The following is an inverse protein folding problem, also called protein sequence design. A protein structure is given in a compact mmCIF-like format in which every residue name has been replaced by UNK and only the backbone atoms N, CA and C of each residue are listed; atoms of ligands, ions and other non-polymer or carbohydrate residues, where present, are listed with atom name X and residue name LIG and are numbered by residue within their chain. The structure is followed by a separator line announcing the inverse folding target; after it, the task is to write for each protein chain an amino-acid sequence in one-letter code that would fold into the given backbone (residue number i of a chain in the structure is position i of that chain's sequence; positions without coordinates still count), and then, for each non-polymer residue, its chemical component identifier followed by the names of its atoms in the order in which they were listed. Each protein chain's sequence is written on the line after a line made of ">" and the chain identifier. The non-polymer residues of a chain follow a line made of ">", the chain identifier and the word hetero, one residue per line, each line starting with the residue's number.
data_IF_128847123688
#
_entry.id   IF_128847123688
#
_cell.length_a   1.000
_cell.length_b   1.000
_cell.length_c   1.000
_cell.angle_alpha   90.00
_cell.angle_beta   90.00
_cell.angle_gamma   90.00
#
_symmetry.space_group_name_H-M   'P 1'
#
loop_
_entity.id
_entity.type
_entity.pdbx_description
1 polymer ?
#
# COMPACT_ATOMS: atom_id res chain seq x y z
N UNK A 1 1.24 -14.36 -10.79
CA UNK A 1 0.15 -14.18 -10.28
C UNK A 1 -0.59 -12.71 -11.09
N UNK A 2 -0.53 -11.44 -10.37
CA UNK A 2 -0.91 -9.97 -11.20
C UNK A 2 -0.95 -10.20 -12.51
N UNK A 3 0.06 -10.38 -13.43
CA UNK A 3 0.20 -10.75 -14.47
C UNK A 3 -0.78 -11.33 -15.02
N UNK A 4 -1.11 -12.57 -14.48
CA UNK A 4 -1.85 -13.73 -15.29
C UNK A 4 -3.31 -13.18 -15.19
N UNK A 5 -3.64 -13.05 -13.64
CA UNK A 5 -4.64 -11.90 -13.69
C UNK A 5 -5.05 -11.23 -14.61
N UNK A 6 -4.41 -10.22 -15.19
CA UNK A 6 -4.56 -9.27 -16.23
C UNK A 6 -4.69 -9.74 -17.47
N UNK A 7 -3.98 -10.84 -17.69
CA UNK A 7 -3.44 -10.90 -18.96
C UNK A 7 -5.06 -11.54 -19.17
N UNK A 8 -5.59 -12.79 -18.41
CA UNK A 8 -6.75 -13.77 -18.62
C UNK A 8 -7.72 -12.47 -18.66
N UNK A 9 -8.24 -11.76 -18.20
CA UNK A 9 -9.22 -10.52 -17.97
C UNK A 9 -9.53 -9.28 -18.46
N UNK A 10 -8.13 -8.74 -19.06
CA UNK A 10 -8.25 -7.63 -19.55
C UNK A 10 -7.46 -7.38 -20.98
N UNK A 11 -8.07 -6.58 -22.22
CA UNK A 11 -7.02 -5.91 -23.08
C UNK A 11 -6.32 -4.69 -23.09
N UNK A 12 -5.26 -4.69 -23.82
CA UNK A 12 -5.06 -3.19 -23.88
C UNK A 12 -5.85 -1.89 -24.46
N UNK A 13 -6.07 -0.96 -23.69
CA UNK A 13 -7.00 -0.01 -23.95
C UNK A 13 -6.65 0.59 -25.77
N UNK A 14 -5.37 0.92 -25.51
CA UNK A 14 -5.10 1.65 -26.55
C UNK A 14 -4.68 0.70 -28.04
N UNK A 15 -3.93 -0.62 -27.95
CA UNK A 15 -4.03 -1.29 -28.99
C UNK A 15 -4.89 -2.73 -29.20
N UNK A 16 -5.55 -2.63 -28.33
CA UNK A 16 -6.48 -3.66 -28.30
C UNK A 16 -6.04 -5.45 -28.06
N UNK A 17 -4.90 -5.65 -27.84
CA UNK A 17 -4.48 -6.26 -27.71
C UNK A 17 -4.41 -7.47 -26.23
N UNK A 18 -4.17 -8.88 -26.25
CA UNK A 18 -4.88 -9.66 -24.77
C UNK A 18 -3.53 -9.91 -24.82
N UNK A 19 -2.90 -10.49 -23.55
CA UNK A 19 -2.06 -11.58 -23.14
C UNK A 19 -0.82 -10.58 -23.05
N UNK A 20 -0.35 -8.57 -22.63
CA UNK A 20 0.19 -7.80 -23.24
C UNK A 20 0.36 -7.31 -21.90
N UNK A 21 -0.15 -7.08 -20.70
CA UNK A 21 0.11 -6.71 -19.89
C UNK A 21 1.89 -7.38 -19.12
N UNK A 22 2.35 -6.16 -18.89
CA UNK A 22 3.68 -6.43 -17.95
C UNK A 22 3.12 -5.32 -16.62
N UNK A 23 2.72 -6.56 -15.20
CA UNK A 23 2.60 -5.79 -14.10
C UNK A 23 3.75 -6.07 -13.30
N UNK A 24 4.07 -4.82 -13.17
CA UNK A 24 5.64 -4.62 -12.01
C UNK A 24 5.07 -3.73 -10.85
N UNK A 25 5.98 -3.85 -9.91
CA UNK A 25 5.87 -3.23 -8.97
C UNK A 25 7.05 -2.29 -8.60
N UNK A 26 7.24 -0.62 -8.46
CA UNK A 26 8.24 0.19 -8.20
C UNK A 26 8.78 0.02 -6.88
N UNK A 27 9.43 -0.82 -6.68
CA UNK A 27 10.29 -0.87 -5.44
C UNK A 27 10.78 -0.22 -4.71
N UNK A 28 11.54 0.39 -5.84
CA UNK A 28 12.68 1.92 -4.82
C UNK A 28 11.23 3.12 -4.39
N UNK A 29 9.97 3.08 -5.09
CA UNK A 29 8.73 3.85 -4.40
C UNK A 29 8.05 3.61 -3.66
N UNK A 30 8.51 2.76 -2.81
CA UNK A 30 7.35 1.89 -1.68
C UNK A 30 7.41 3.14 -0.82
N UNK A 31 6.37 3.33 0.06
CA UNK A 31 6.26 3.94 1.58
C UNK A 31 5.81 3.07 2.48
N UNK A 32 6.92 2.64 3.21
CA UNK A 32 6.28 1.48 4.60
C UNK A 32 5.23 0.47 3.55
N UNK A 33 4.48 -0.18 3.95
CA UNK A 33 3.39 -1.04 3.58
C UNK A 33 2.49 -0.11 2.00
N UNK A 34 2.34 0.89 1.67
CA UNK A 34 2.12 0.85 0.53
C UNK A 34 3.19 0.76 -0.44
N UNK A 35 2.94 -0.16 -1.61
CA UNK A 35 3.73 -0.32 -2.83
C UNK A 35 3.25 0.43 -4.08
N UNK A 36 4.13 1.15 -4.99
CA UNK A 36 3.92 1.83 -5.93
C UNK A 36 3.25 0.36 -7.28
N UNK A 37 2.10 -0.13 -8.08
CA UNK A 37 2.46 -0.72 -8.67
C UNK A 37 1.86 -0.17 -10.30
N UNK A 38 2.62 -0.91 -11.62
CA UNK A 38 2.28 -0.38 -12.58
C UNK A 38 1.89 -1.22 -13.82
N UNK A 39 0.68 -0.87 -14.24
CA UNK A 39 0.54 -2.44 -15.69
C UNK A 39 0.94 -1.43 -17.30
N UNK A 40 1.76 -1.89 -17.64
CA UNK A 40 2.45 -1.22 -19.23
C UNK A 40 2.40 -2.63 -20.27
N UNK A 41 1.90 -2.16 -21.51
CA UNK A 41 1.29 -2.90 -22.44
C UNK A 41 2.88 -2.91 -23.30
N UNK A 42 3.34 -4.29 -23.39
CA UNK A 42 4.42 -4.51 -23.88
C UNK A 42 4.23 -4.09 -25.17
N UNK A 43 3.81 -4.19 -25.86
CA UNK A 43 3.03 -3.70 -27.59
C UNK A 43 3.14 -2.20 -28.06
N UNK A 44 2.49 -1.57 -27.39
CA UNK A 44 2.16 0.00 -27.58
C UNK A 44 2.80 0.64 -26.31
N UNK A 45 3.21 0.36 -25.26
CA UNK A 45 4.05 1.11 -24.28
C UNK A 45 3.08 1.97 -23.45
N UNK A 46 1.89 1.28 -23.80
CA UNK A 46 0.92 2.70 -22.40
C UNK A 46 1.17 2.19 -21.02
N UNK A 47 1.50 2.72 -20.23
CA UNK A 47 1.61 2.64 -18.86
C UNK A 47 0.40 3.15 -17.89
N UNK A 48 -0.03 2.13 -17.04
CA UNK A 48 -0.73 2.99 -15.76
C UNK A 48 -0.71 2.42 -14.37
N UNK A 49 -0.40 3.38 -13.66
CA UNK A 49 -0.05 2.79 -12.12
C UNK A 49 -0.43 3.19 -11.30
N UNK A 50 -0.63 2.71 -9.93
CA UNK A 50 -0.60 3.48 -9.09
C UNK A 50 -0.27 3.35 -7.36
N UNK A 51 -0.52 3.76 -6.73
CA UNK A 51 -0.04 3.26 -5.05
C UNK A 51 -1.16 2.37 -4.55
N UNK A 52 -1.26 0.80 -3.68
CA UNK A 52 -1.58 0.30 -3.23
C UNK A 52 -2.88 0.63 -1.87
N UNK A 53 -2.60 2.17 -1.74
CA UNK A 53 -3.17 2.50 -0.85
C UNK A 53 -3.42 3.82 -0.74
N UNK A 54 -4.42 4.54 -0.50
CA UNK A 54 -4.87 5.98 -0.38
C UNK A 54 -3.73 6.89 -0.09
N UNK A 55 -3.32 7.97 -0.47
CA UNK A 55 -2.24 9.15 -0.09
C UNK A 55 -3.62 9.96 0.93
N UNK A 56 -2.81 10.41 2.02
CA UNK A 56 -3.06 11.02 3.48
C UNK A 56 -2.35 11.84 3.67
N UNK A 57 -2.63 13.48 4.82
CA UNK A 57 -1.54 13.92 4.65
C UNK A 57 -0.45 13.62 5.78
N UNK A 58 -0.73 12.00 6.63
CA UNK A 58 -0.38 11.51 7.28
C UNK A 58 0.97 10.32 6.32
N UNK A 59 0.44 10.58 5.34
CA UNK A 59 1.03 9.17 4.50
C UNK A 59 0.48 8.42 3.64
N UNK A 60 0.29 7.30 3.98
CA UNK A 60 -0.79 6.18 3.35
C UNK A 60 -1.85 5.88 4.64
N UNK A 61 -2.89 5.57 3.98
CA UNK A 61 -3.99 4.82 5.09
C UNK A 61 -3.41 3.71 5.41
N UNK A 62 -2.87 2.47 4.88
CA UNK A 62 -2.58 1.34 5.41
C UNK A 62 -1.26 1.19 6.28
N UNK A 63 -0.87 2.55 6.34
CA UNK A 63 0.26 2.52 7.29
C UNK A 63 -0.28 2.68 8.41
N UNK A 64 -1.01 3.58 8.43
CA UNK A 64 -1.79 4.66 9.82
C UNK A 64 -3.01 3.22 10.12
N UNK A 65 -3.49 2.83 9.55
CA UNK A 65 -4.54 1.28 9.78
C UNK A 65 -3.18 0.12 10.59
N UNK A 66 -1.90 -0.14 10.08
CA UNK A 66 -1.38 -1.13 10.42
C UNK A 66 -0.40 -0.79 11.68
N UNK A 67 -0.29 0.86 11.52
CA UNK A 67 0.72 1.42 12.97
C UNK A 67 -0.50 0.80 14.56
N UNK A 68 -1.95 1.50 13.72
CA UNK A 68 -2.78 1.78 14.88
C UNK A 68 -2.78 0.06 15.27
N UNK A 69 -3.36 -0.61 14.65
CA UNK A 69 -3.63 -2.60 15.10
C UNK A 69 -2.42 -2.48 15.73
N UNK A 70 -0.98 -2.63 15.54
CA UNK A 70 0.05 -3.23 16.25
C UNK A 70 -0.28 -2.38 17.21
N UNK A 71 -0.69 -0.84 17.98
CA UNK A 71 -0.51 0.14 18.87
C UNK A 71 -1.90 -0.83 19.96
N UNK A 72 -3.04 -1.01 19.12
CA UNK A 72 -4.25 -1.70 19.78
C UNK A 72 -3.78 -3.09 20.23
N UNK A 73 -3.08 -3.53 19.71
CA UNK A 73 -2.33 -4.99 21.07
C UNK A 73 -0.80 -5.02 21.16
N UNK A 74 -0.68 -3.79 22.08
CA UNK A 74 0.70 -3.21 22.60
C UNK A 74 2.10 -3.53 21.88
N UNK A 75 2.00 -3.42 20.79
CA UNK A 75 2.97 -3.95 20.12
C UNK A 75 3.57 -3.14 19.13
N UNK A 76 4.72 -2.69 19.64
CA UNK A 76 5.53 -1.71 18.99
C UNK A 76 6.39 -2.10 17.55
N UNK A 77 7.03 -0.46 16.95
CA UNK A 77 7.89 -0.79 15.36
C UNK A 77 8.81 -2.25 15.78
N UNK A 78 9.25 -2.84 16.45
CA UNK A 78 10.31 -3.90 16.27
C UNK A 78 9.71 -4.89 16.17
N UNK A 79 8.91 -5.49 16.40
CA UNK A 79 7.91 -6.43 16.59
C UNK A 79 6.95 -6.46 14.95
N UNK A 80 6.49 -4.99 14.78
CA UNK A 80 5.89 -4.89 13.68
C UNK A 80 6.90 -5.25 12.49
N UNK A 81 8.31 -4.84 12.52
CA UNK A 81 9.15 -5.38 11.45
C UNK A 81 9.13 -7.00 11.57
N UNK A 82 9.24 -7.60 12.52
CA UNK A 82 9.56 -9.32 12.64
C UNK A 82 8.26 -9.88 11.87
N UNK A 83 7.11 -9.11 11.99
CA UNK A 83 5.79 -9.56 11.91
C UNK A 83 6.10 -9.14 10.00
N UNK A 84 5.86 -8.24 9.61
CA UNK A 84 6.38 -7.94 8.43
C UNK A 84 7.14 -8.96 7.90
N UNK A 85 8.43 -8.81 8.01
CA UNK A 85 9.62 -10.31 7.98
C UNK A 85 8.70 -11.83 7.73
N UNK A 86 8.03 -11.87 8.61
CA UNK A 86 7.33 -13.37 8.44
C UNK A 86 6.74 -13.08 7.60
N UNK A 87 5.47 -12.41 7.40
CA UNK A 87 4.60 -12.51 6.49
C UNK A 87 4.76 -12.26 4.74
N UNK A 88 6.46 -11.86 4.50
CA UNK A 88 6.63 -11.38 3.66
C UNK A 88 6.26 -10.17 2.78
N UNK A 89 5.77 -8.81 3.91
CA UNK A 89 5.52 -7.79 3.16
C UNK A 89 6.63 -7.00 3.50
N UNK A 90 6.24 -5.57 3.19
CA UNK A 90 7.68 -4.52 3.25
C UNK A 90 7.35 -4.13 4.45
N UNK A 91 8.56 -3.66 4.96
CA UNK A 91 9.17 -3.61 5.96
C UNK A 91 7.96 -1.95 6.36
N UNK A 92 7.75 -2.01 7.78
CA UNK A 92 6.62 -1.36 8.13
C UNK A 92 7.30 0.42 8.18
N UNK A 93 6.31 1.23 8.24
CA UNK A 93 6.80 2.77 8.11
C UNK A 93 7.97 3.42 8.49
N UNK A 94 8.98 3.62 8.21
CA UNK A 94 10.46 4.18 8.61
C UNK A 94 10.38 5.10 9.86
N UNK A 95 9.01 5.83 9.28
CA UNK A 95 8.81 7.06 10.79
C UNK A 95 7.53 6.66 11.36
N UNK A 96 7.77 4.93 11.93
CA UNK A 96 6.49 4.52 12.58
C UNK A 96 5.85 5.38 13.57
N UNK A 97 6.98 6.21 14.72
CA UNK A 97 6.20 6.50 15.66
C UNK A 97 5.48 8.41 15.34
N UNK A 98 6.12 8.23 13.90
CA UNK A 98 5.57 9.97 13.68
C UNK A 98 3.65 9.81 13.35
N UNK A 99 3.68 8.51 13.12
CA UNK A 99 1.88 8.52 13.12
C UNK A 99 1.17 8.02 14.13
N UNK A 100 2.10 7.93 15.16
CA UNK A 100 1.25 8.18 16.55
C UNK A 100 0.54 9.35 16.33
N UNK A 101 0.60 10.92 16.74
CA UNK A 101 -0.16 12.00 16.89
C UNK A 101 -1.30 11.70 16.24
N UNK A 102 -1.02 11.79 14.22
CA UNK A 102 -2.23 11.93 13.24
C UNK A 102 -3.74 10.51 14.43
N UNK A 103 -2.71 9.60 14.44
CA UNK A 103 -3.79 8.22 15.05
C UNK A 103 -4.38 8.74 16.14
N UNK A 104 -4.01 9.75 17.45
CA UNK A 104 -4.38 10.05 18.44
C UNK A 104 -5.23 10.94 18.36
N UNK A 105 -5.01 11.73 17.73
CA UNK A 105 -6.28 13.31 16.91
C UNK A 105 -7.39 12.77 16.41
N UNK A 106 -7.00 11.74 15.36
CA UNK A 106 -8.29 10.71 15.02
C UNK A 106 -9.19 9.89 15.92
N UNK A 107 -8.69 9.17 17.00
CA UNK A 107 -9.29 9.10 18.23
C UNK A 107 -9.88 10.10 19.11
N UNK A 108 -9.25 11.13 19.37
CA UNK A 108 -9.86 11.82 20.45
C UNK A 108 -10.95 12.74 19.20
N UNK A 109 -11.31 12.56 18.06
CA UNK A 109 -11.87 13.00 17.20
C UNK A 109 -13.35 11.98 17.30
N UNK A 110 -13.01 11.16 16.96
CA UNK A 110 -14.04 10.12 16.97
C UNK A 110 -14.52 9.28 18.44
N UNK A 111 -14.01 9.82 20.04
CA UNK A 111 -14.57 9.56 21.22
C UNK A 111 -15.26 11.15 21.43
N UNK A 112 -14.94 11.94 21.12
CA UNK A 112 -15.55 12.89 21.27
C UNK A 112 -17.73 12.88 20.84
N UNK A 113 -17.63 12.62 19.55
CA UNK A 113 -18.40 12.75 18.63
C UNK A 113 -19.72 11.32 18.99
N UNK A 114 -19.16 10.45 19.89
CA UNK A 114 -19.60 9.06 20.15
C UNK A 114 -20.22 9.51 21.99
N UNK A 115 -20.24 10.38 22.22
CA UNK A 115 -20.49 11.17 23.42
C UNK A 115 -22.04 11.82 23.03
#
# INVERSE_FOLDING_TARGET
>A
MLNDIFNNIAKCRYCDRSFCFDVTENKSSRKGLASSISATCKYCGSSHGSMTSNSVPAGYEVNLRFVYGMRCIGIGKSAAQTFCALMNLPPPPAKFERLYTPIFNALETASSRSM
#
